data_IF_273051410590
#
_entry.id   IF_273051410590
#
_cell.length_a   1.000
_cell.length_b   1.000
_cell.length_c   1.000
_cell.angle_alpha   90.00
_cell.angle_beta   90.00
_cell.angle_gamma   90.00
#
_symmetry.space_group_name_H-M   'P 1'
#
loop_
_entity.id
_entity.type
_entity.pdbx_description
1 polymer ?
#
# COMPACT_ATOMS: atom_id res chain seq x y z
N UNK A 1 -11.67 -4.31 -15.84
CA UNK A 1 -10.42 -3.79 -14.23
C UNK A 1 -10.83 -4.87 -13.25
N UNK A 2 -10.14 -6.03 -13.65
CA UNK A 2 -10.46 -6.67 -12.30
C UNK A 2 -9.19 -6.62 -10.81
N UNK A 3 -9.25 -6.31 -9.98
CA UNK A 3 -8.73 -5.99 -8.82
C UNK A 3 -7.86 -6.95 -8.33
N UNK A 4 -6.96 -7.09 -7.55
CA UNK A 4 -6.21 -7.22 -6.32
C UNK A 4 -5.59 -6.50 -4.90
N UNK A 5 -6.07 -6.80 -4.07
CA UNK A 5 -5.57 -6.23 -2.79
C UNK A 5 -4.50 -7.06 -2.67
N UNK A 6 -3.11 -6.61 -2.04
CA UNK A 6 -1.93 -7.03 -1.80
C UNK A 6 -1.28 -6.90 -0.06
N UNK A 7 -1.59 -7.38 0.63
CA UNK A 7 -1.35 -6.86 2.10
C UNK A 7 0.43 -6.96 2.30
N UNK A 8 1.16 -6.15 3.18
CA UNK A 8 2.39 -6.09 3.89
C UNK A 8 2.57 -7.44 4.92
N UNK A 9 3.02 -8.40 4.52
CA UNK A 9 2.69 -9.71 5.64
C UNK A 9 3.27 -11.30 5.40
N UNK A 10 3.95 -11.90 6.10
CA UNK A 10 4.24 -13.35 5.43
C UNK A 10 3.17 -13.91 4.71
N UNK A 11 1.87 -13.68 4.92
CA UNK A 11 0.72 -13.83 4.14
C UNK A 11 0.21 -13.29 3.22
N UNK A 12 0.36 -13.27 2.00
CA UNK A 12 -0.39 -12.60 0.49
C UNK A 12 -1.80 -12.45 0.56
N UNK A 13 -2.80 -11.70 1.28
CA UNK A 13 -4.17 -11.71 0.46
C UNK A 13 -4.19 -11.48 -0.59
N UNK A 14 -4.78 -12.20 -1.73
CA UNK A 14 -5.02 -11.81 -3.25
C UNK A 14 -6.66 -11.57 -2.93
N UNK A 15 -7.35 -10.63 -3.01
CA UNK A 15 -8.76 -10.41 -3.72
C UNK A 15 -9.26 -10.58 -4.74
N UNK A 16 -9.39 -11.65 -5.11
CA UNK A 16 -10.25 -12.20 -6.81
C UNK A 16 -11.59 -11.19 -6.62
N UNK A 17 -11.14 -10.19 -8.02
CA UNK A 17 -12.41 -9.65 -8.61
C UNK A 17 -13.31 -10.98 -9.65
N UNK A 18 -14.35 -10.85 -9.51
CA UNK A 18 -15.30 -11.68 -10.33
C UNK A 18 -15.07 -11.97 -11.76
N UNK A 19 -15.22 -13.28 -12.16
CA UNK A 19 -15.24 -13.65 -13.40
C UNK A 19 -17.00 -13.39 -14.06
N UNK A 20 -17.31 -12.55 -14.95
CA UNK A 20 -18.37 -12.00 -15.44
C UNK A 20 -19.48 -11.17 -14.66
N UNK A 21 -18.85 -9.98 -14.90
CA UNK A 21 -19.98 -8.71 -14.84
C UNK A 21 -20.32 -8.18 -15.88
N UNK A 22 -21.27 -8.29 -16.78
CA UNK A 22 -21.46 -7.34 -17.75
C UNK A 22 -21.14 -5.93 -17.40
N UNK A 23 -20.82 -4.60 -18.09
CA UNK A 23 -21.07 -3.65 -18.41
C UNK A 23 -20.82 -2.68 -17.00
N UNK A 24 -19.59 -1.93 -16.81
CA UNK A 24 -20.02 -0.82 -15.93
C UNK A 24 -21.14 -0.34 -15.95
N UNK A 25 -22.41 -0.65 -14.93
CA UNK A 25 -23.88 -0.23 -15.35
C UNK A 25 -23.42 0.80 -13.96
N UNK A 26 -24.36 1.96 -14.13
CA UNK A 26 -24.72 3.11 -13.66
C UNK A 26 -25.08 2.96 -11.57
N UNK A 27 -24.52 2.11 -11.56
CA UNK A 27 -24.43 2.25 -9.70
C UNK A 27 -22.90 1.95 -9.24
N UNK A 28 -22.38 2.66 -8.04
CA UNK A 28 -21.08 2.58 -7.16
C UNK A 28 -20.66 1.24 -7.12
N UNK A 29 -19.28 1.30 -7.12
CA UNK A 29 -18.85 -0.33 -6.60
C UNK A 29 -19.07 -1.17 -5.74
N UNK A 30 -18.76 -2.11 -6.25
CA UNK A 30 -18.92 -3.71 -5.05
C UNK A 30 -17.81 -3.65 -4.30
N UNK A 31 -17.53 -3.04 -3.45
CA UNK A 31 -16.12 -2.89 -2.99
C UNK A 31 -16.64 -2.46 -1.43
N UNK A 32 -17.71 -2.10 -0.89
CA UNK A 32 -18.20 -1.93 0.22
C UNK A 32 -18.90 -2.71 0.65
N UNK A 33 -19.00 -3.49 1.99
CA UNK A 33 -20.25 -4.11 2.98
C UNK A 33 -21.37 -3.14 2.68
N UNK A 34 -22.69 -3.38 2.61
CA UNK A 34 -23.84 -2.66 2.52
C UNK A 34 -24.09 -2.20 4.07
N UNK A 35 -23.75 -2.87 4.79
CA UNK A 35 -23.61 -2.42 6.32
C UNK A 35 -22.38 -2.24 6.86
N UNK A 36 -21.85 -1.60 7.74
CA UNK A 36 -20.57 -1.50 8.63
C UNK A 36 -21.30 -2.18 9.64
N UNK A 37 -20.40 -3.40 10.09
CA UNK A 37 -20.64 -4.01 11.25
C UNK A 37 -19.45 -3.33 12.29
N UNK A 38 -19.46 -2.66 13.09
CA UNK A 38 -18.30 -2.27 13.75
C UNK A 38 -17.94 -3.75 14.50
N UNK A 39 -16.39 -4.36 14.43
CA UNK A 39 -16.07 -5.33 14.79
C UNK A 39 -15.53 -4.90 16.19
N UNK A 40 -15.02 -5.67 17.24
CA UNK A 40 -14.21 -5.76 18.22
C UNK A 40 -13.91 -6.97 18.47
N UNK A 41 -11.94 -6.75 18.55
CA UNK A 41 -11.60 -8.22 18.57
C UNK A 41 -10.37 -7.64 19.81
N UNK A 42 -9.63 -9.24 19.97
CA UNK A 42 -8.60 -9.59 20.62
C UNK A 42 -7.28 -8.69 20.38
N UNK A 43 -6.97 -8.30 19.09
CA UNK A 43 -5.76 -7.19 18.82
C UNK A 43 -5.75 -6.02 19.63
N UNK A 44 -6.81 -5.70 20.24
CA UNK A 44 -6.45 -4.23 21.12
C UNK A 44 -5.46 -3.87 22.13
N UNK A 45 -5.02 -5.06 22.85
CA UNK A 45 -3.93 -5.20 23.96
C UNK A 45 -2.48 -5.31 23.23
N UNK A 46 -2.46 -5.14 22.34
CA UNK A 46 -0.48 -5.26 21.48
C UNK A 46 -0.09 -6.56 21.86
N UNK A 47 -0.27 -7.20 22.05
CA UNK A 47 -0.02 -8.68 21.90
C UNK A 47 -0.32 -9.53 20.47
N UNK A 48 1.08 -10.22 20.03
CA UNK A 48 0.61 -10.64 18.77
C UNK A 48 -0.56 -11.85 18.82
N UNK A 49 -1.59 -11.74 18.03
CA UNK A 49 -2.53 -12.57 17.95
C UNK A 49 -1.70 -13.75 17.15
N UNK A 50 -1.95 -14.86 18.16
CA UNK A 50 -1.49 -16.45 17.82
C UNK A 50 -3.00 -16.99 17.75
N UNK A 51 -3.42 -17.22 16.06
CA UNK A 51 -4.60 -17.29 15.41
C UNK A 51 -4.86 -19.07 16.34
N UNK A 52 -5.38 -19.29 16.94
CA UNK A 52 -5.68 -20.73 17.33
C UNK A 52 -6.28 -21.45 16.44
N UNK A 53 -5.98 -22.99 16.39
CA UNK A 53 -6.47 -23.89 15.65
C UNK A 53 -7.87 -24.03 15.65
N UNK A 54 -8.67 -23.79 15.99
CA UNK A 54 -10.09 -23.60 16.46
C UNK A 54 -10.35 -22.10 15.24
N UNK A 55 -9.63 -21.48 15.28
CA UNK A 55 -10.20 -20.15 14.37
C UNK A 55 -9.28 -19.93 12.88
N UNK A 56 -8.88 -21.36 12.60
CA UNK A 56 -8.60 -21.76 11.05
C UNK A 56 -9.76 -21.80 10.41
N UNK A 57 -11.05 -22.27 10.95
CA UNK A 57 -12.24 -22.00 10.09
C UNK A 57 -13.09 -20.31 10.14
N UNK A 58 -12.88 -19.57 11.04
CA UNK A 58 -12.66 -17.99 10.91
C UNK A 58 -12.23 -17.46 9.40
N UNK A 59 -10.81 -17.97 9.34
CA UNK A 59 -9.67 -17.15 8.63
C UNK A 59 -10.69 -18.15 7.08
N UNK A 60 -10.82 -19.55 7.20
CA UNK A 60 -11.44 -19.87 5.94
C UNK A 60 -12.80 -19.51 5.73
N UNK A 61 -13.90 -19.30 6.60
CA UNK A 61 -15.09 -18.52 6.45
C UNK A 61 -14.84 -16.84 5.89
N UNK A 62 -13.51 -16.28 6.31
CA UNK A 62 -13.16 -14.87 6.02
C UNK A 62 -12.94 -15.02 4.43
N UNK A 63 -12.39 -16.18 3.84
CA UNK A 63 -11.26 -16.37 2.88
C UNK A 63 -12.58 -17.11 1.69
N UNK A 64 -13.86 -17.52 2.60
CA UNK A 64 -14.92 -18.27 1.49
C UNK A 64 -15.70 -16.74 1.23
N UNK A 65 -16.28 -16.02 2.11
CA UNK A 65 -17.54 -15.19 2.43
C UNK A 65 -16.64 -14.09 0.93
N UNK A 66 -15.31 -13.66 1.00
CA UNK A 66 -15.06 -12.39 0.45
C UNK A 66 -13.86 -12.81 -0.88
N UNK A 67 -13.87 -13.74 -1.26
CA UNK A 67 -13.31 -14.62 -2.19
C UNK A 67 -11.62 -14.17 -2.12
N UNK A 68 -11.21 -14.25 -0.77
CA UNK A 68 -9.28 -14.20 -0.43
C UNK A 68 -8.78 -15.12 -0.81
N UNK A 69 -7.52 -15.22 -1.32
CA UNK A 69 -6.70 -16.02 -1.15
C UNK A 69 -5.36 -15.68 -0.81
N UNK A 70 -4.73 -16.54 0.83
CA UNK A 70 -3.88 -16.69 1.35
C UNK A 70 -2.57 -17.71 0.35
N UNK A 71 -1.55 -16.64 0.19
CA UNK A 71 -0.42 -17.12 -0.41
C UNK A 71 0.55 -17.46 0.71
N UNK A 72 1.55 -18.25 1.21
CA UNK A 72 2.52 -18.91 1.93
C UNK A 72 3.99 -18.25 1.13
N UNK A 73 4.58 -17.73 2.28
CA UNK A 73 6.44 -18.08 1.90
C UNK A 73 6.76 -19.12 2.78
N UNK A 74 7.79 -20.09 1.97
CA UNK A 74 7.95 -20.94 2.77
C UNK A 74 9.29 -20.79 3.56
N UNK A 75 10.06 -19.40 3.38
CA UNK A 75 10.80 -18.89 4.18
C UNK A 75 10.72 -17.67 4.50
N UNK A 76 11.29 -16.79 5.12
CA UNK A 76 11.25 -14.89 5.57
C UNK A 76 12.11 -14.14 4.43
N UNK A 77 11.47 -13.92 3.40
CA UNK A 77 11.52 -13.31 2.46
C UNK A 77 11.84 -11.72 2.71
N UNK A 78 11.16 -11.45 3.71
CA UNK A 78 10.68 -9.75 3.61
C UNK A 78 9.57 -8.99 2.84
N UNK A 79 9.58 -7.85 3.52
CA UNK A 79 8.82 -7.05 3.00
C UNK A 79 8.57 -7.11 1.30
N UNK A 80 9.35 -6.86 0.64
CA UNK A 80 10.18 -6.28 -0.92
C UNK A 80 9.52 -7.28 -1.55
N UNK A 81 10.36 -8.82 -1.48
CA UNK A 81 10.57 -9.82 -2.24
C UNK A 81 8.81 -10.40 -2.33
N UNK A 82 8.23 -10.43 -0.82
CA UNK A 82 7.01 -10.69 -0.80
C UNK A 82 5.82 -10.03 -1.87
N UNK A 83 6.03 -8.66 -1.56
CA UNK A 83 5.10 -7.94 -2.76
C UNK A 83 5.34 -8.10 -3.84
N UNK A 84 6.41 -8.44 -3.96
CA UNK A 84 6.91 -8.87 -5.48
C UNK A 84 6.22 -10.47 -5.86
N UNK A 85 6.30 -11.26 -4.93
CA UNK A 85 5.88 -12.11 -5.27
C UNK A 85 4.29 -12.22 -4.91
N UNK A 86 3.75 -11.37 -4.39
CA UNK A 86 2.23 -11.06 -4.54
C UNK A 86 1.76 -10.99 -5.74
N UNK A 87 2.75 -9.80 -6.08
CA UNK A 87 2.11 -9.28 -7.67
C UNK A 87 2.11 -10.24 -9.08
N UNK A 88 3.53 -11.05 -8.57
CA UNK A 88 3.50 -12.28 -9.73
C UNK A 88 2.06 -13.31 -9.85
N UNK A 89 1.44 -13.27 -8.66
CA UNK A 89 0.39 -14.45 -8.45
C UNK A 89 -0.88 -13.81 -8.69
N UNK A 90 -0.84 -12.47 -8.41
CA UNK A 90 -2.13 -11.59 -9.02
C UNK A 90 -2.75 -11.85 -10.29
N UNK A 91 -4.11 -11.67 -10.10
CA UNK A 91 -4.46 -12.03 -11.69
C UNK A 91 -5.80 -10.83 -12.29
N UNK A 92 -5.26 -9.82 -11.30
CA UNK A 92 -6.26 -8.47 -11.61
C UNK A 92 -5.18 -7.10 -12.37
N UNK A 93 -5.90 -6.49 -13.17
CA UNK A 93 -5.19 -5.92 -14.03
C UNK A 93 -4.80 -4.59 -12.86
N UNK A 94 -4.94 -4.21 -12.17
CA UNK A 94 -4.33 -3.69 -11.29
C UNK A 94 -4.12 -4.02 -9.89
N UNK A 95 -3.02 -3.97 -9.17
CA UNK A 95 -2.46 -4.55 -8.05
C UNK A 95 -2.71 -2.90 -7.01
N UNK A 96 -2.96 -3.43 -5.84
CA UNK A 96 -3.24 -2.35 -4.44
C UNK A 96 -2.78 -2.97 -3.68
N UNK A 97 -1.21 -2.60 -2.98
CA UNK A 97 -0.66 -2.65 -1.70
C UNK A 97 -0.88 -1.64 -0.45
N UNK A 98 -1.20 -2.76 0.21
CA UNK A 98 -1.83 -2.01 1.57
C UNK A 98 -1.20 -2.64 2.35
N UNK A 99 -0.49 -2.40 3.76
CA UNK A 99 -0.31 -2.80 4.94
C UNK A 99 -1.20 -3.31 5.69
N UNK A 100 -0.67 -4.38 6.58
CA UNK A 100 -1.86 -5.08 7.03
C UNK A 100 -2.44 -4.53 8.62
N UNK A 101 -2.08 -3.16 8.89
CA UNK A 101 -2.78 -2.47 9.92
C UNK A 101 -3.55 -1.12 9.35
N UNK A 102 -4.34 -1.08 8.14
CA UNK A 102 -5.03 -0.21 7.66
C UNK A 102 -6.02 -0.38 7.54
N UNK A 103 -6.75 0.98 7.57
CA UNK A 103 -9.10 1.31 7.60
C UNK A 103 -8.68 2.16 6.35
N UNK A 104 -9.48 1.58 5.38
CA UNK A 104 -9.92 2.26 4.45
C UNK A 104 -11.35 3.01 4.31
N UNK A 105 -11.33 4.29 4.11
CA UNK A 105 -12.16 5.18 3.99
C UNK A 105 -12.99 4.77 2.63
N UNK A 106 -14.79 5.67 3.27
CA UNK A 106 -15.55 5.40 1.84
C UNK A 106 -15.03 6.03 1.25
N UNK A 107 -15.11 4.98 -0.36
CA UNK A 107 -14.94 5.70 -1.91
C UNK A 107 -13.57 5.56 -2.02
N UNK A 108 -12.88 5.30 -1.26
CA UNK A 108 -11.41 5.39 -1.64
C UNK A 108 -10.77 4.64 -2.99
N UNK A 109 -11.30 3.54 -3.45
CA UNK A 109 -10.97 3.11 -4.17
C UNK A 109 -11.26 3.68 -5.66
N UNK A 110 -12.30 3.53 -6.14
CA UNK A 110 -13.01 4.33 -7.48
C UNK A 110 -12.18 5.59 -7.74
N UNK A 111 -11.33 6.49 -7.15
CA UNK A 111 -10.32 7.77 -7.14
C UNK A 111 -9.39 7.31 -7.23
N UNK A 112 -8.84 6.13 -6.88
CA UNK A 112 -7.37 5.72 -6.95
C UNK A 112 -7.22 5.07 -8.10
N UNK A 113 -8.36 4.17 -8.62
CA UNK A 113 -7.95 3.49 -9.63
C UNK A 113 -8.30 4.58 -11.04
N UNK A 114 -9.12 5.64 -11.02
CA UNK A 114 -9.50 6.22 -12.27
C UNK A 114 -8.14 7.19 -13.23
N UNK A 115 -7.42 7.52 -12.40
CA UNK A 115 -5.82 7.76 -12.73
C UNK A 115 -5.41 6.20 -13.73
N UNK A 116 -5.04 5.39 -13.13
CA UNK A 116 -4.48 4.30 -13.47
C UNK A 116 -5.25 3.71 -15.24
N UNK A 117 -6.83 4.12 -15.01
CA UNK A 117 -7.34 3.67 -16.13
C UNK A 117 -7.14 4.67 -17.03
N UNK A 118 -6.82 5.87 -16.59
CA UNK A 118 -7.10 6.58 -17.92
C UNK A 118 -5.72 6.73 -18.55
N UNK A 119 -4.47 6.52 -17.70
CA UNK A 119 -2.96 5.78 -18.46
C UNK A 119 -2.68 5.38 -17.02
N UNK A 120 -1.95 3.97 -17.83
CA UNK A 120 -1.53 2.56 -17.66
C UNK A 120 -0.16 3.00 -16.73
N UNK A 121 0.43 4.01 -17.41
CA UNK A 121 1.50 4.31 -16.36
C UNK A 121 1.73 4.94 -15.41
N UNK A 122 0.71 5.57 -14.79
CA UNK A 122 0.73 6.30 -13.68
C UNK A 122 0.38 4.92 -12.43
N UNK A 123 1.06 5.13 -11.02
CA UNK A 123 1.29 4.70 -10.05
C UNK A 123 0.15 5.71 -9.21
N UNK A 124 -0.67 5.50 -8.24
CA UNK A 124 -1.64 6.24 -7.54
C UNK A 124 -1.40 5.83 -6.24
N UNK A 125 -1.26 6.89 -5.04
CA UNK A 125 -0.76 6.88 -3.58
C UNK A 125 -2.27 7.62 -3.49
N UNK A 126 -2.75 6.73 -1.98
CA UNK A 126 -4.01 7.52 -1.35
C UNK A 126 -3.22 8.70 -0.33
N UNK A 127 -3.89 9.34 -0.09
CA UNK A 127 -3.64 9.81 1.19
C UNK A 127 -3.52 9.18 2.19
N UNK A 128 -2.53 9.02 2.99
CA UNK A 128 -2.32 8.22 4.56
C UNK A 128 -2.35 8.60 5.38
N UNK A 129 -3.82 8.47 6.04
CA UNK A 129 -4.03 9.11 7.98
C UNK A 129 -3.49 8.13 8.59
N UNK A 130 -3.37 8.84 10.04
CA UNK A 130 -3.05 8.28 10.89
C UNK A 130 -4.29 7.82 11.89
N UNK A 131 -4.01 5.87 12.43
CA UNK A 131 -4.36 5.80 13.65
C UNK A 131 -3.43 5.66 14.43
N UNK A 132 -3.94 6.40 15.73
CA UNK A 132 -3.30 6.01 16.96
C UNK A 132 -3.18 4.57 17.33
N UNK A 133 -2.04 4.08 17.67
CA UNK A 133 -1.60 2.65 18.03
C UNK A 133 -2.49 2.08 19.52
N UNK A 134 -3.22 3.44 20.03
CA UNK A 134 -3.26 3.06 21.31
C UNK A 134 -4.75 3.17 21.86
N UNK A 135 -4.95 3.99 21.06
CA UNK A 135 -6.53 4.57 20.98
C UNK A 135 -7.67 4.17 19.76
N UNK A 136 -6.76 4.03 19.02
CA UNK A 136 -7.45 3.59 17.49
C UNK A 136 -8.31 4.83 17.01
N UNK A 137 -7.76 5.94 17.48
CA UNK A 137 -8.34 6.86 16.99
C UNK A 137 -7.82 7.52 15.31
N UNK A 138 -8.57 7.42 14.82
CA UNK A 138 -8.21 8.21 13.29
C UNK A 138 -8.34 9.98 13.24
N UNK A 139 -6.87 10.20 12.49
CA UNK A 139 -6.86 11.39 12.71
C UNK A 139 -5.99 12.08 10.89
N UNK A 140 -6.95 12.95 10.97
CA UNK A 140 -6.11 12.97 9.13
C UNK A 140 -4.50 14.26 9.49
N UNK A 141 -4.06 13.25 8.62
CA UNK A 141 -2.56 13.34 8.89
C UNK A 141 -2.36 15.39 8.44
N UNK A 142 -3.18 15.43 7.53
CA UNK A 142 -3.16 16.54 6.62
C UNK A 142 -4.06 17.54 6.98
N UNK A 143 -4.14 18.76 7.12
CA UNK A 143 -5.44 19.67 7.04
C UNK A 143 -6.01 20.13 5.33
N UNK A 144 -7.13 20.59 5.39
CA UNK A 144 -7.90 20.35 4.06
C UNK A 144 -7.50 21.66 3.49
N UNK A 145 -6.34 22.18 3.38
CA UNK A 145 -6.42 23.47 2.85
C UNK A 145 -4.77 23.05 2.10
N UNK A 146 -3.74 22.40 2.52
CA UNK A 146 -2.63 22.16 2.10
C UNK A 146 -2.48 20.62 1.69
N UNK A 147 -2.00 20.33 1.08
CA UNK A 147 -1.37 19.18 0.23
C UNK A 147 0.01 18.93 0.26
N UNK A 148 0.18 17.95 0.57
CA UNK A 148 1.94 17.46 0.62
C UNK A 148 2.19 15.94 -0.35
N UNK A 149 3.55 15.66 -0.44
CA UNK A 149 4.28 15.16 -1.36
C UNK A 149 5.30 14.54 -0.81
N UNK A 150 5.47 13.49 -1.31
CA UNK A 150 6.90 12.71 -0.95
C UNK A 150 7.89 12.84 -1.46
N UNK A 151 8.93 13.59 -0.46
CA UNK A 151 10.17 13.62 -1.16
C UNK A 151 11.39 12.89 -0.46
N UNK A 152 12.64 13.14 -0.67
CA UNK A 152 13.99 12.15 -0.05
C UNK A 152 15.14 13.12 0.11
N UNK A 153 15.60 13.14 0.88
CA UNK A 153 16.98 13.56 1.58
C UNK A 153 18.19 13.32 0.95
N UNK A 154 19.19 13.78 0.93
CA UNK A 154 20.42 13.46 0.80
C UNK A 154 21.05 12.43 1.02
N UNK A 155 20.35 11.75 2.08
CA UNK A 155 20.65 10.48 3.09
C UNK A 155 19.57 9.24 2.79
N UNK A 156 19.12 9.86 1.77
CA UNK A 156 17.58 8.15 1.37
C UNK A 156 17.26 8.64 2.51
N UNK A 157 16.44 9.44 2.89
CA UNK A 157 15.69 9.56 3.90
C UNK A 157 14.13 10.18 3.20
N UNK A 158 12.91 9.40 3.72
CA UNK A 158 11.59 9.91 3.23
C UNK A 158 11.01 11.48 4.03
N UNK A 159 10.67 11.99 3.45
CA UNK A 159 10.26 13.13 3.95
C UNK A 159 9.24 14.00 3.13
N UNK A 160 8.23 14.56 3.60
CA UNK A 160 7.30 15.76 3.27
C UNK A 160 7.45 17.03 2.73
N UNK A 161 6.77 17.49 2.18
CA UNK A 161 7.28 19.05 1.65
C UNK A 161 5.60 18.87 0.98
N UNK A 162 5.06 20.46 1.61
CA UNK A 162 3.57 20.91 0.26
C UNK A 162 4.27 20.99 -0.56
N UNK A 163 2.87 21.05 -1.60
CA UNK A 163 2.97 21.01 -2.97
C UNK A 163 2.95 22.11 -3.39
N UNK A 164 4.08 22.32 -4.30
CA UNK A 164 4.52 23.65 -4.93
C UNK A 164 3.39 24.18 -5.62
N UNK A 165 3.53 25.66 -5.75
CA UNK A 165 2.26 26.67 -6.53
C UNK A 165 2.53 26.18 -7.90
N UNK A 166 3.62 25.74 -8.62
CA UNK A 166 3.56 25.12 -9.96
C UNK A 166 2.51 24.23 -9.84
N UNK A 167 2.79 23.10 -9.43
CA UNK A 167 1.92 21.56 -9.40
C UNK A 167 0.67 22.28 -8.81
N UNK A 168 0.38 22.94 -7.71
CA UNK A 168 -1.67 23.59 -7.49
C UNK A 168 -2.05 23.84 -8.66
N UNK A 169 -1.14 25.14 -9.74
CA UNK A 169 -1.82 26.08 -11.09
C UNK A 169 -2.45 24.75 -12.09
N UNK A 170 -1.59 23.23 -11.90
CA UNK A 170 -2.00 22.44 -12.68
C UNK A 170 -3.54 21.65 -12.99
N UNK A 171 -3.67 21.88 -11.77
CA UNK A 171 -5.18 21.82 -11.38
C UNK A 171 -6.60 22.59 -11.01
N UNK A 172 -7.85 22.36 -11.27
CA UNK A 172 -8.68 23.01 -11.54
C UNK A 172 -9.33 23.32 -10.12
N UNK A 173 -9.31 21.71 -9.36
CA UNK A 173 -9.72 21.37 -8.21
C UNK A 173 -8.98 21.24 -7.37
N UNK A 174 -8.88 21.10 -5.88
CA UNK A 174 -7.92 20.65 -5.27
C UNK A 174 -8.21 19.67 -4.23
N UNK A 175 -9.44 18.50 -5.07
CA UNK A 175 -9.55 17.07 -5.19
C UNK A 175 -8.90 16.42 -6.04
N UNK A 176 -8.30 17.09 -6.99
CA UNK A 176 -7.52 16.39 -8.62
C UNK A 176 -6.26 15.86 -7.81
N UNK A 177 -6.14 14.68 -8.49
CA UNK A 177 -4.73 14.25 -8.55
C UNK A 177 -3.37 15.27 -8.52
N UNK A 178 -2.23 14.54 -7.95
CA UNK A 178 -1.08 15.77 -8.48
C UNK A 178 -0.20 14.80 -8.32
N UNK A 179 1.19 15.14 -8.84
CA UNK A 179 2.15 14.86 -8.89
C UNK A 179 3.36 14.91 -7.86
N UNK A 180 4.25 13.42 -7.15
CA UNK A 180 4.83 12.95 -6.30
C UNK A 180 6.22 12.40 -6.09
N UNK A 181 7.39 13.12 -6.53
CA UNK A 181 8.37 12.92 -6.59
C UNK A 181 8.44 11.37 -6.06
N UNK A 182 8.25 11.11 -4.53
CA UNK A 182 8.17 9.93 -4.27
C UNK A 182 7.06 9.21 -3.75
N UNK A 183 7.03 8.45 -2.84
CA UNK A 183 5.80 7.70 -2.37
C UNK A 183 6.39 7.22 -0.90
N UNK A 184 5.52 6.87 0.11
CA UNK A 184 5.93 6.48 1.42
C UNK A 184 6.26 4.90 1.65
N UNK A 185 5.84 4.23 0.48
CA UNK A 185 5.87 2.79 0.18
C UNK A 185 5.03 1.81 0.49
N UNK A 186 4.49 2.05 1.51
CA UNK A 186 3.27 1.10 2.12
C UNK A 186 2.30 1.06 0.93
N UNK A 187 1.58 2.64 1.01
CA UNK A 187 -0.28 2.44 0.42
C UNK A 187 0.35 2.58 -1.41
N UNK A 188 0.02 1.78 -2.54
CA UNK A 188 -0.15 2.53 -3.71
C UNK A 188 -0.80 1.54 -4.33
N UNK A 189 -1.76 1.90 -5.52
CA UNK A 189 -1.82 1.10 -6.50
C UNK A 189 -1.26 1.50 -8.16
N UNK A 190 -1.16 0.33 -8.71
CA UNK A 190 -0.53 0.41 -9.95
C UNK A 190 -0.71 -0.74 -10.82
N UNK A 191 -0.81 -0.16 -12.38
CA UNK A 191 -1.11 -1.62 -13.39
C UNK A 191 0.07 -2.77 -12.59
N UNK A 192 -0.91 -4.05 -12.95
CA UNK A 192 -0.06 -5.41 -12.53
C UNK A 192 0.97 -5.46 -13.99
N UNK A 193 0.72 -5.18 -14.93
CA UNK A 193 2.05 -5.59 -16.09
C UNK A 193 2.91 -4.70 -16.15
N UNK A 194 2.44 -3.49 -16.19
CA UNK A 194 3.21 -2.07 -15.65
C UNK A 194 4.61 -2.24 -14.45
N UNK A 195 3.90 -2.56 -13.19
CA UNK A 195 4.98 -2.93 -12.48
C UNK A 195 5.78 -4.05 -12.90
N UNK A 196 5.47 -5.30 -13.25
CA UNK A 196 6.37 -6.23 -14.20
C UNK A 196 6.99 -5.96 -15.07
N UNK A 197 6.39 -5.14 -15.76
CA UNK A 197 7.57 -4.59 -17.33
C UNK A 197 8.85 -3.78 -16.54
N UNK A 198 8.46 -3.17 -15.85
CA UNK A 198 9.58 -2.44 -14.62
C UNK A 198 10.55 -3.13 -13.83
N UNK A 199 10.46 -4.60 -13.80
CA UNK A 199 10.88 -5.41 -13.01
C UNK A 199 10.69 -5.85 -11.76
N UNK A 200 9.57 -5.14 -11.85
CA UNK A 200 8.95 -5.13 -9.80
C UNK A 200 9.75 -4.18 -9.32
N UNK A 201 10.11 -4.78 -8.04
CA UNK A 201 11.32 -4.32 -7.09
C UNK A 201 12.05 -5.15 -7.47
N UNK A 202 13.98 -4.49 -7.21
CA UNK A 202 15.01 -5.10 -7.73
C UNK A 202 15.23 -6.24 -6.06
N UNK A 203 15.31 -7.23 -6.86
CA UNK A 203 15.49 -8.75 -6.00
C UNK A 203 16.60 -8.79 -4.65
N UNK A 204 17.65 -7.97 -5.22
CA UNK A 204 18.72 -7.59 -4.32
C UNK A 204 18.31 -6.51 -3.12
N UNK A 205 16.91 -6.01 -2.99
CA UNK A 205 16.95 -5.44 -2.07
C UNK A 205 16.31 -6.37 -0.94
N UNK A 206 16.62 -5.96 0.49
CA UNK A 206 16.52 -7.28 1.48
C UNK A 206 15.23 -6.17 2.61
N UNK A 207 14.84 -6.99 2.94
CA UNK A 207 13.98 -7.08 3.83
C UNK A 207 12.76 -5.38 3.94
N UNK A 208 13.62 -4.43 4.03
CA UNK A 208 12.92 -3.23 4.41
C UNK A 208 14.07 -1.98 4.03
N UNK A 209 13.15 -0.60 3.46
CA UNK A 209 14.26 0.04 3.09
C UNK A 209 14.96 0.47 1.58
N UNK A 210 14.37 1.70 1.11
CA UNK A 210 15.21 2.41 -0.44
C UNK A 210 14.02 1.46 -1.40
N UNK A 211 13.25 0.98 -1.13
CA UNK A 211 12.47 0.44 -1.98
C UNK A 211 10.81 1.23 -2.64
N UNK A 212 10.86 1.98 -1.78
CA UNK A 212 9.98 3.44 -2.07
C UNK A 212 10.70 4.18 -3.38
N UNK A 213 11.59 4.77 -3.00
CA UNK A 213 12.65 5.41 -3.68
C UNK A 213 13.17 4.84 -4.93
N UNK A 214 13.67 3.59 -5.12
CA UNK A 214 13.72 2.78 -5.85
C UNK A 214 12.58 2.71 -7.57
N UNK A 215 11.52 2.04 -7.25
CA UNK A 215 10.50 2.10 -7.60
C UNK A 215 9.79 3.46 -8.32
N UNK A 216 9.94 4.28 -7.35
CA UNK A 216 9.60 5.93 -7.50
C UNK A 216 11.07 6.23 -8.54
N UNK A 217 12.03 6.31 -8.92
CA UNK A 217 12.95 6.36 -9.49
C UNK A 217 12.52 5.94 -10.74
N UNK A 218 12.49 4.46 -10.76
CA UNK A 218 11.72 4.00 -12.36
C UNK A 218 10.87 4.27 -13.02
N UNK A 219 9.82 4.59 -11.96
CA UNK A 219 8.41 4.74 -12.58
C UNK A 219 8.71 6.17 -13.53
N UNK A 220 9.70 7.06 -12.77
CA UNK A 220 9.40 8.46 -13.37
C UNK A 220 10.45 8.54 -14.40
N UNK A 221 11.78 7.71 -14.03
CA UNK A 221 12.43 7.80 -15.56
C UNK A 221 12.46 6.80 -16.35
N UNK A 222 11.14 5.51 -16.10
CA UNK A 222 11.01 5.13 -17.25
C UNK A 222 9.49 5.53 -17.94
N UNK A 223 9.35 7.14 -17.65
CA UNK A 223 8.37 7.85 -18.58
C UNK A 223 6.92 7.64 -17.91
N UNK A 224 6.53 6.66 -16.94
CA UNK A 224 5.40 7.05 -16.24
C UNK A 224 5.55 8.22 -15.15
N UNK A 225 4.22 8.46 -14.31
CA UNK A 225 4.24 9.13 -13.52
C UNK A 225 3.37 8.63 -11.72
N UNK A 226 4.04 9.23 -10.50
CA UNK A 226 3.41 8.91 -9.59
C UNK A 226 2.43 10.24 -9.10
N UNK A 227 1.01 9.54 -8.55
CA UNK A 227 0.34 10.64 -8.42
C UNK A 227 -0.62 10.92 -7.23
N UNK A 228 -0.18 11.08 -6.32
CA UNK A 228 -1.26 11.06 -5.07
C UNK A 228 -2.42 11.67 -4.95
N UNK A 229 -3.41 11.03 -4.41
CA UNK A 229 -4.98 11.50 -4.75
C UNK A 229 -6.05 11.97 -3.72
N UNK A 230 -6.32 12.72 -3.36
CA UNK A 230 -6.95 13.74 -2.45
C UNK A 230 -7.98 12.69 -1.76
N UNK A 231 -8.56 12.64 -2.89
CA UNK A 231 -10.15 11.94 -2.48
C UNK A 231 -10.21 10.32 -2.25
N UNK A 232 -8.91 10.08 -2.10
CA UNK A 232 -8.54 8.10 -1.80
C UNK A 232 -7.97 8.70 -0.27
N UNK A 233 -8.66 8.10 0.60
CA UNK A 233 -7.83 8.13 2.47
C UNK A 233 -8.11 6.49 2.26
N UNK A 234 -7.08 6.17 3.33
CA UNK A 234 -6.24 4.85 3.96
C UNK A 234 -5.69 5.45 5.58
N UNK A 235 -6.44 4.94 6.74
CA UNK A 235 -5.74 5.14 7.40
C UNK A 235 -4.61 4.14 7.81
N UNK A 236 -3.62 4.49 8.26
CA UNK A 236 -2.92 3.59 8.50
C UNK A 236 -2.20 3.31 10.16
N UNK A 237 -1.96 2.67 10.91
CA UNK A 237 -1.68 3.08 12.49
C UNK A 237 0.04 2.86 12.66
N UNK A 238 0.44 3.95 13.32
CA UNK A 238 1.86 4.43 13.65
C UNK A 238 1.92 3.92 14.40
N UNK A 239 3.53 3.32 14.53
CA UNK A 239 3.80 2.51 15.41
C UNK A 239 5.23 3.48 15.92
N UNK A 240 5.27 3.60 17.58
CA UNK A 240 6.67 4.44 17.82
C UNK A 240 8.00 3.54 17.89
N UNK A 241 8.01 1.98 17.28
CA UNK A 241 8.85 1.63 16.99
C UNK A 241 8.85 -0.03 16.49
N UNK A 242 10.05 -0.03 15.73
CA UNK A 242 9.95 -1.31 14.54
C UNK A 242 9.43 -2.51 15.92
N UNK A 243 8.27 -3.28 14.75
CA UNK A 243 7.82 -4.16 16.23
C UNK A 243 9.04 -6.10 15.25
N UNK A 244 10.06 -5.42 14.32
CA UNK A 244 10.21 -6.72 13.74
C UNK A 244 11.84 -6.23 13.79
N UNK A 245 12.80 -7.79 14.10
CA UNK A 245 14.05 -7.92 13.98
C UNK A 245 14.47 -7.97 12.08
N UNK A 246 15.72 -7.52 12.19
CA UNK A 246 16.91 -8.03 10.53
C UNK A 246 16.80 -9.01 10.02
N UNK A 247 17.19 -10.38 11.65
CA UNK A 247 17.53 -11.47 11.26
C UNK A 247 18.79 -11.82 10.15
N UNK A 248 18.75 -12.65 10.09
CA UNK A 248 19.89 -13.30 9.10
C UNK A 248 19.61 -12.94 7.86
N UNK A 249 19.01 -11.98 7.72
CA UNK A 249 18.63 -11.29 6.26
C UNK A 249 19.60 -9.50 6.69
N UNK A 250 20.28 -9.39 7.96
CA UNK A 250 21.39 -7.98 7.71
C UNK A 250 22.81 -8.76 7.07
N UNK A 251 23.25 -7.89 6.67
CA UNK A 251 24.92 -7.97 6.69
C UNK A 251 25.38 -8.23 7.99
N UNK A 252 26.28 -9.20 8.01
CA UNK A 252 26.99 -9.18 9.01
C UNK A 252 28.40 -7.86 9.05
N UNK A 253 27.81 -6.88 9.68
CA UNK A 253 28.90 -6.17 9.65
C UNK A 253 30.03 -6.25 9.79
N UNK A 254 30.97 -7.01 8.77
CA UNK A 254 32.59 -6.76 9.33
C UNK A 254 33.16 -5.21 8.79
N UNK A 255 33.56 -4.04 10.07
CA UNK A 255 33.74 -3.19 9.55
C UNK A 255 34.03 -2.63 10.76
N UNK A 256 35.15 -2.57 11.61
CA UNK A 256 35.72 -1.99 12.53
C UNK A 256 35.78 -0.11 12.33
N UNK A 257 35.12 0.52 12.25
CA UNK A 257 35.16 1.60 12.30
C UNK A 257 36.41 2.57 13.36
N UNK A 258 37.66 2.41 13.21
CA UNK A 258 38.82 3.10 14.02
C UNK A 258 38.48 4.78 14.09
N UNK A 259 38.25 5.38 15.55
CA UNK A 259 37.97 6.88 15.99
C UNK A 259 39.56 7.08 15.59
N UNK A 260 39.96 7.89 14.15
CA UNK A 260 41.00 9.01 14.38
C UNK A 260 40.24 10.32 14.38
#
# INVERSE_FOLDING_TARGET
MKLNLVPAGTIISVWKGSKRSSCIGRRLGNFEPKHLEIAKGPGENGEAYHMPSHKKNAADESEMEWFSEISRNKEREGLIRTRSRGASVATGEVIVFLDAHCEVNINWLPPLLAPIYRDRTVMTVPIIDGIDYKTFEYRSVYGSENHFRGIFEWGMLYKENEVPKREQRRRQHNSEPYRSPTHAGGLFAINREYFLELGAYDPGLLVWGGENFELSFKIWQCGGSIEWVPCSHVGHVYRGFMPYNFGKLAPEEEGTFDNN
#
